data_IF_895301963364
#
_entry.id   IF_895301963364
#
_cell.length_a   1.000
_cell.length_b   1.000
_cell.length_c   1.000
_cell.angle_alpha   90.00
_cell.angle_beta   90.00
_cell.angle_gamma   90.00
#
_symmetry.space_group_name_H-M   'P 1'
#
loop_
_entity.id
_entity.type
_entity.pdbx_description
1 polymer ?
#
# COMPACT_ATOMS: atom_id res chain seq x y z
N UNK A 1 -8.18 23.86 -9.09
CA UNK A 1 -8.71 24.65 -8.24
C UNK A 1 -7.42 25.51 -7.41
N UNK A 2 -7.74 27.00 -8.12
CA UNK A 2 -6.65 28.26 -7.82
C UNK A 2 -7.89 29.43 -7.28
N UNK A 3 -9.00 29.19 -7.47
CA UNK A 3 -9.96 29.53 -7.10
C UNK A 3 -10.60 30.71 -8.30
N UNK A 4 -10.03 30.34 -9.75
CA UNK A 4 -10.65 30.86 -11.25
C UNK A 4 -11.49 30.44 -11.08
N UNK A 5 -12.63 31.68 -11.33
CA UNK A 5 -14.08 31.35 -12.12
C UNK A 5 -14.50 30.88 -13.21
N UNK A 6 -14.71 29.89 -13.37
CA UNK A 6 -14.91 28.58 -14.67
C UNK A 6 -15.21 29.56 -15.88
N UNK A 7 -16.28 30.63 -16.09
CA UNK A 7 -16.52 31.54 -16.44
C UNK A 7 -15.44 32.26 -17.35
N UNK A 8 -14.36 32.27 -16.45
CA UNK A 8 -13.12 33.08 -17.22
C UNK A 8 -12.49 32.32 -17.91
N UNK A 9 -12.74 31.11 -17.90
CA UNK A 9 -11.70 29.73 -18.79
C UNK A 9 -11.49 30.37 -20.26
N UNK A 10 -10.64 30.47 -21.08
CA UNK A 10 -10.37 30.54 -22.28
C UNK A 10 -9.47 29.89 -22.79
N UNK A 11 -9.27 30.14 -23.84
CA UNK A 11 -8.98 28.43 -25.21
C UNK A 11 -7.26 28.39 -24.44
N UNK A 12 -6.71 29.66 -24.28
CA UNK A 12 -5.54 30.20 -24.00
C UNK A 12 -4.89 29.16 -22.29
N UNK A 13 -5.76 28.95 -21.29
CA UNK A 13 -5.91 28.42 -20.44
C UNK A 13 -5.73 26.33 -20.71
N UNK A 14 -6.18 26.30 -21.77
CA UNK A 14 -5.76 24.64 -22.48
C UNK A 14 -4.68 24.04 -22.58
N UNK A 15 -3.96 23.80 -22.07
CA UNK A 15 -2.32 23.15 -22.07
C UNK A 15 -2.42 22.20 -23.67
N UNK A 16 -1.54 21.65 -23.61
CA UNK A 16 -0.88 20.55 -25.03
C UNK A 16 -0.84 19.33 -24.20
N UNK A 17 -1.49 18.15 -24.89
CA UNK A 17 -0.70 16.96 -24.68
C UNK A 17 -1.02 16.12 -25.33
N UNK A 18 0.31 15.01 -25.75
CA UNK A 18 0.80 14.61 -26.75
C UNK A 18 -0.45 13.33 -27.07
N UNK A 19 -1.39 12.55 -25.96
CA UNK A 19 -2.47 11.57 -25.71
C UNK A 19 -3.04 11.85 -24.65
N UNK A 20 -4.44 11.73 -24.95
CA UNK A 20 -5.30 11.72 -23.92
C UNK A 20 -6.19 10.19 -23.97
N UNK A 21 -5.96 9.51 -22.69
CA UNK A 21 -6.75 8.46 -22.47
C UNK A 21 -8.15 8.59 -21.87
N UNK A 22 -9.16 8.74 -22.09
CA UNK A 22 -10.55 8.94 -20.68
C UNK A 22 -11.21 7.82 -21.05
N UNK A 23 -11.35 7.35 -19.67
CA UNK A 23 -12.93 6.38 -19.21
C UNK A 23 -13.71 6.75 -18.61
N UNK A 24 -14.28 5.75 -18.15
CA UNK A 24 -15.57 6.54 -16.96
C UNK A 24 -15.48 6.47 -15.87
N UNK A 25 -13.75 6.33 -15.20
CA UNK A 25 -13.66 7.20 -13.89
C UNK A 25 -12.80 7.90 -14.37
N UNK A 26 -12.03 7.57 -15.22
CA UNK A 26 -10.25 9.14 -15.01
C UNK A 26 -10.52 8.96 -16.65
N UNK A 27 -9.27 10.28 -16.43
CA UNK A 27 -8.75 11.11 -17.95
C UNK A 27 -7.03 11.18 -17.39
N UNK A 28 -6.42 10.29 -18.30
CA UNK A 28 -4.84 10.46 -18.41
C UNK A 28 -4.66 11.08 -19.51
N UNK A 29 -3.70 12.06 -19.41
CA UNK A 29 -3.04 13.23 -19.95
C UNK A 29 -1.33 12.72 -20.47
N UNK A 30 -1.19 12.60 -21.05
CA UNK A 30 0.17 12.38 -21.90
C UNK A 30 0.99 13.57 -22.25
N UNK A 31 1.91 14.48 -21.44
CA UNK A 31 2.43 15.57 -21.61
C UNK A 31 4.03 15.10 -22.57
N UNK A 32 4.32 15.98 -23.50
CA UNK A 32 5.84 15.55 -23.76
C UNK A 32 6.66 16.09 -23.35
N UNK A 33 6.76 17.21 -22.01
CA UNK A 33 7.73 17.59 -21.45
C UNK A 33 7.37 17.86 -19.98
N UNK A 34 7.73 16.76 -19.48
CA UNK A 34 7.34 16.94 -17.91
C UNK A 34 8.67 17.57 -17.31
N UNK A 35 9.56 17.91 -17.93
CA UNK A 35 11.04 19.23 -17.25
C UNK A 35 10.92 20.31 -17.62
N UNK A 36 9.72 21.58 -17.65
CA UNK A 36 9.82 22.55 -17.84
C UNK A 36 9.80 23.53 -16.35
N UNK A 37 10.58 24.22 -16.50
CA UNK A 37 11.08 24.73 -15.28
C UNK A 37 9.77 25.56 -14.20
N UNK A 38 8.58 25.88 -15.15
CA UNK A 38 7.45 25.81 -14.89
C UNK A 38 7.19 25.02 -13.92
N UNK A 39 7.09 24.20 -14.53
CA UNK A 39 6.58 22.32 -13.46
C UNK A 39 7.42 22.42 -12.21
N UNK A 40 9.13 22.48 -12.18
CA UNK A 40 10.16 22.12 -11.26
C UNK A 40 9.35 23.58 -10.14
N UNK A 41 8.79 24.87 -10.56
CA UNK A 41 9.01 25.97 -9.83
C UNK A 41 7.35 25.90 -9.05
N UNK A 42 6.21 25.14 -9.58
CA UNK A 42 5.31 24.86 -9.11
C UNK A 42 5.27 23.33 -7.80
N UNK A 43 6.24 22.31 -8.03
CA UNK A 43 6.40 21.24 -7.55
C UNK A 43 7.29 21.75 -6.10
N UNK A 44 7.94 23.10 -6.05
CA UNK A 44 8.50 23.84 -5.36
C UNK A 44 7.60 24.76 -4.16
N UNK A 45 6.52 24.99 -5.10
CA UNK A 45 5.40 26.45 -4.23
C UNK A 45 4.70 24.94 -3.62
N UNK A 46 4.13 23.91 -4.08
CA UNK A 46 3.11 22.89 -3.46
C UNK A 46 3.63 22.09 -2.30
N UNK A 47 5.52 21.58 -2.58
CA UNK A 47 6.44 21.57 -0.91
C UNK A 47 6.45 22.08 -0.07
N UNK A 48 6.42 23.99 -0.68
CA UNK A 48 5.88 25.02 0.34
C UNK A 48 4.60 24.69 1.10
N UNK A 49 3.73 24.97 0.83
CA UNK A 49 2.32 24.76 1.12
C UNK A 49 2.25 23.26 2.39
N UNK A 50 2.43 22.18 1.40
CA UNK A 50 2.36 20.82 2.18
C UNK A 50 3.20 21.11 3.91
N UNK A 51 4.64 22.05 3.63
CA UNK A 51 5.41 22.18 5.22
C UNK A 51 4.32 22.83 5.93
N UNK A 52 3.68 24.08 5.42
CA UNK A 52 3.08 25.03 5.84
C UNK A 52 1.47 24.59 6.72
N UNK A 53 0.87 23.53 6.71
CA UNK A 53 -0.34 23.41 6.37
C UNK A 53 -0.42 21.99 7.37
N UNK A 54 -0.89 22.52 9.07
CA UNK A 54 -1.51 21.32 9.74
C UNK A 54 -2.60 20.74 9.45
N UNK A 55 -3.71 20.91 8.29
CA UNK A 55 -4.76 20.09 8.00
C UNK A 55 -4.67 18.95 7.20
N UNK A 56 -5.07 17.77 8.10
CA UNK A 56 -4.87 16.37 7.50
C UNK A 56 -5.27 16.47 6.29
N UNK A 57 -6.59 16.56 5.73
CA UNK A 57 -7.70 16.54 4.21
C UNK A 57 -6.81 17.31 3.56
N UNK A 58 -6.65 18.91 3.90
CA UNK A 58 -5.55 19.62 2.63
C UNK A 58 -4.23 18.96 2.43
N UNK A 59 -3.60 18.09 3.21
CA UNK A 59 -2.26 17.84 3.09
C UNK A 59 -2.42 16.87 2.33
N UNK A 60 -3.09 15.70 2.38
CA UNK A 60 -3.77 14.74 1.67
C UNK A 60 -4.04 15.40 0.36
N UNK A 61 -4.74 16.19 -0.32
CA UNK A 61 -4.86 16.57 -1.40
C UNK A 61 -3.90 17.71 -2.03
N UNK A 62 -3.10 17.89 -1.26
CA UNK A 62 -1.29 18.47 -1.70
C UNK A 62 -0.90 17.60 -2.02
N UNK A 63 -0.55 16.57 -1.34
CA UNK A 63 0.30 14.92 -1.58
C UNK A 63 -0.02 14.61 -2.95
N UNK A 64 -1.29 14.12 -3.16
CA UNK A 64 -2.13 13.99 -4.74
C UNK A 64 -1.95 15.12 -5.44
N UNK A 65 -2.01 15.96 -5.06
CA UNK A 65 -1.50 17.05 -6.79
C UNK A 65 0.12 17.40 -6.73
N UNK A 66 0.94 17.16 -5.69
CA UNK A 66 2.09 16.64 -6.09
C UNK A 66 2.97 15.60 -6.45
N UNK A 67 2.29 14.13 -5.98
CA UNK A 67 2.36 12.85 -6.45
C UNK A 67 1.57 13.27 -8.66
N UNK A 68 0.83 14.06 -8.73
CA UNK A 68 0.48 14.31 -10.19
C UNK A 68 1.28 15.19 -11.19
N UNK A 69 2.28 15.76 -10.79
CA UNK A 69 3.09 17.07 -11.03
C UNK A 69 4.67 15.92 -11.03
N UNK A 70 5.10 15.29 -9.91
CA UNK A 70 5.74 14.69 -10.44
C UNK A 70 5.91 13.13 -11.33
N UNK A 71 4.66 12.51 -10.88
CA UNK A 71 4.63 11.18 -11.39
C UNK A 71 4.57 10.83 -12.96
N UNK A 72 5.45 9.79 -13.01
CA UNK A 72 5.60 9.05 -14.57
C UNK A 72 3.88 8.19 -14.39
N UNK A 73 3.21 8.25 -15.19
CA UNK A 73 2.15 7.44 -15.14
C UNK A 73 2.19 6.01 -15.65
N UNK A 74 2.61 5.17 -15.07
CA UNK A 74 2.48 3.47 -15.38
C UNK A 74 1.59 3.09 -15.62
N UNK A 75 1.00 2.48 -16.93
CA UNK A 75 -0.27 1.66 -17.61
C UNK A 75 0.07 0.30 -16.78
N UNK A 76 -0.78 -0.44 -16.42
CA UNK A 76 -0.89 -1.99 -16.48
C UNK A 76 -1.97 -2.70 -17.16
N UNK A 77 -1.69 -3.46 -18.25
CA UNK A 77 -2.96 -3.46 -18.86
C UNK A 77 -2.92 -5.22 -18.52
N UNK A 78 -3.93 -5.40 -18.00
CA UNK A 78 -4.73 -6.65 -17.80
C UNK A 78 -5.39 -6.94 -18.40
N UNK A 79 -5.85 -8.25 -18.91
CA UNK A 79 -6.54 -8.95 -20.15
C UNK A 79 -7.04 -10.13 -19.37
N UNK A 80 -8.29 -11.27 -19.89
CA UNK A 80 -8.42 -12.10 -19.34
C UNK A 80 -9.99 -12.84 -20.43
N UNK A 81 -9.88 -14.13 -20.59
CA UNK A 81 -11.08 -14.82 -21.25
C UNK A 81 -12.36 -14.31 -21.20
N UNK A 82 -12.95 -14.12 -19.63
CA UNK A 82 -14.02 -14.01 -18.98
C UNK A 82 -14.06 -12.65 -18.25
N UNK A 83 -15.30 -11.69 -18.42
CA UNK A 83 -15.43 -10.88 -17.30
C UNK A 83 -14.73 -10.73 -15.78
N UNK A 84 -15.73 -12.72 -15.76
CA UNK A 84 -15.41 -13.14 -14.35
C UNK A 84 -14.21 -12.67 -13.71
N UNK A 85 -13.52 -13.57 -15.13
CA UNK A 85 -11.93 -13.67 -14.35
C UNK A 85 -10.88 -11.96 -14.58
N UNK A 86 -11.73 -11.09 -15.45
CA UNK A 86 -10.84 -10.34 -15.64
C UNK A 86 -10.50 -9.59 -14.25
N UNK A 87 -12.44 -8.72 -13.81
CA UNK A 87 -12.50 -8.73 -12.36
C UNK A 87 -11.56 -8.97 -11.38
N UNK A 88 -11.63 -10.50 -11.42
CA UNK A 88 -10.83 -11.21 -10.26
C UNK A 88 -9.29 -10.52 -10.25
N UNK A 89 -8.58 -10.97 -11.72
CA UNK A 89 -7.29 -10.52 -12.09
C UNK A 89 -6.55 -8.70 -11.95
N UNK A 90 -7.89 -8.29 -12.24
CA UNK A 90 -7.87 -6.83 -11.84
C UNK A 90 -7.40 -6.51 -10.43
N UNK A 91 -8.79 -7.00 -9.74
CA UNK A 91 -8.40 -6.35 -8.44
C UNK A 91 -7.04 -7.14 -7.73
N UNK A 92 -6.72 -7.98 -7.92
CA UNK A 92 -5.24 -8.90 -7.09
C UNK A 92 -4.40 -7.99 -7.96
N UNK A 93 -4.39 -7.44 -9.23
CA UNK A 93 -3.41 -6.22 -9.77
C UNK A 93 -3.15 -5.02 -8.75
N UNK A 94 -4.91 -4.61 -8.35
CA UNK A 94 -4.72 -3.61 -7.54
C UNK A 94 -4.31 -3.41 -6.06
N UNK A 95 -4.86 -4.77 -5.71
CA UNK A 95 -3.84 -5.44 -4.16
C UNK A 95 -2.72 -5.63 -3.88
N UNK A 96 -1.87 -5.86 -5.09
CA UNK A 96 -0.48 -6.08 -5.65
C UNK A 96 0.28 -4.41 -5.24
N UNK A 97 -0.09 -3.77 -6.09
CA UNK A 97 0.10 -2.13 -6.14
C UNK A 97 0.04 -1.73 -4.75
N UNK A 98 -1.50 -1.77 -4.40
CA UNK A 98 -1.19 -1.16 -2.89
C UNK A 98 -1.03 -1.72 -2.15
N UNK A 99 -0.25 -3.02 -1.75
CA UNK A 99 0.54 -4.04 -0.95
C UNK A 99 2.21 -2.77 -0.82
N UNK A 100 2.49 -3.05 -2.50
CA UNK A 100 3.79 -2.55 -2.90
C UNK A 100 3.80 -0.90 -2.42
N UNK A 101 2.71 -0.33 -2.57
CA UNK A 101 2.38 0.91 -2.18
C UNK A 101 2.37 1.36 -0.48
N UNK A 102 2.66 0.30 0.14
CA UNK A 102 2.39 0.23 1.58
C UNK A 102 3.63 0.16 2.12
N UNK A 103 4.56 -0.85 1.33
CA UNK A 103 5.85 -1.44 1.54
C UNK A 103 6.71 -0.68 1.33
N UNK A 104 6.80 0.45 0.59
CA UNK A 104 7.24 1.15 0.12
C UNK A 104 7.14 2.47 1.06
N UNK A 105 6.09 2.85 1.81
CA UNK A 105 6.19 3.79 2.54
C UNK A 105 6.60 3.74 4.41
N UNK A 106 6.36 2.24 4.68
CA UNK A 106 6.72 1.85 5.92
C UNK A 106 7.85 0.61 5.97
N UNK A 107 7.83 0.33 4.86
CA UNK A 107 9.50 -1.34 4.88
C UNK A 107 8.06 -2.30 4.95
N UNK A 108 8.79 -3.33 5.54
CA UNK A 108 8.54 -4.43 5.08
C UNK A 108 8.51 -5.63 6.34
N UNK A 109 8.06 -6.36 7.07
CA UNK A 109 8.19 -7.86 8.17
C UNK A 109 8.06 -8.89 7.90
N UNK A 110 8.01 -9.84 8.62
CA UNK A 110 8.25 -11.31 7.70
C UNK A 110 6.66 -11.64 7.76
N UNK A 111 6.05 -12.23 6.79
CA UNK A 111 4.88 -12.61 6.25
C UNK A 111 4.37 -13.65 7.11
N UNK A 112 3.42 -14.48 6.55
CA UNK A 112 2.62 -15.54 7.16
C UNK A 112 2.14 -15.21 8.85
N UNK A 113 1.60 -14.17 9.05
CA UNK A 113 1.65 -14.06 10.29
C UNK A 113 2.54 -14.17 11.53
N UNK A 114 3.88 -14.33 11.16
CA UNK A 114 5.24 -14.25 11.81
C UNK A 114 5.54 -13.21 12.66
N UNK A 115 5.87 -12.32 12.25
CA UNK A 115 5.43 -10.66 12.68
C UNK A 115 4.81 -10.38 13.98
N UNK A 116 3.25 -11.00 13.76
CA UNK A 116 2.72 -10.69 14.87
C UNK A 116 2.75 -11.58 16.27
N UNK A 117 3.14 -12.97 15.22
CA UNK A 117 3.88 -13.89 16.34
C UNK A 117 4.64 -13.51 17.04
N UNK A 118 5.93 -13.16 16.59
CA UNK A 118 7.21 -12.70 17.48
C UNK A 118 6.69 -11.55 18.67
N UNK A 119 5.99 -10.45 17.41
CA UNK A 119 5.49 -9.37 18.66
C UNK A 119 4.68 -10.13 20.14
N UNK A 120 4.05 -10.89 19.20
CA UNK A 120 3.27 -11.81 20.97
C UNK A 120 4.41 -12.44 21.97
N UNK A 121 5.51 -13.16 21.29
CA UNK A 121 6.53 -13.46 22.47
C UNK A 121 7.32 -12.63 22.78
N UNK A 122 7.90 -11.56 22.39
CA UNK A 122 8.53 -10.27 23.06
C UNK A 122 7.99 -10.07 24.34
N UNK A 123 6.71 -9.42 24.32
CA UNK A 123 5.41 -8.66 25.13
C UNK A 123 5.95 -9.62 26.00
N UNK A 124 5.19 -9.00 27.31
CA UNK A 124 4.76 -9.75 28.38
C UNK A 124 3.46 -8.30 29.38
N UNK A 125 2.23 -9.40 29.10
CA UNK A 125 1.18 -9.30 29.22
C UNK A 125 0.91 -8.22 30.81
N UNK A 126 0.58 -7.44 31.14
CA UNK A 126 0.64 -6.78 32.17
C UNK A 126 -0.99 -7.13 33.00
N UNK A 127 -2.13 -7.03 32.16
CA UNK A 127 -3.40 -6.98 32.57
C UNK A 127 -3.73 -8.27 31.36
N UNK A 128 -5.20 -8.44 31.86
CA UNK A 128 -5.86 -9.65 31.30
C UNK A 128 -6.28 -9.20 30.06
N UNK A 129 -6.79 -8.14 29.30
CA UNK A 129 -7.03 -7.13 28.32
C UNK A 129 -5.53 -7.47 27.64
N UNK A 130 -4.40 -7.54 27.80
CA UNK A 130 -3.36 -7.51 27.37
C UNK A 130 -2.93 -8.91 26.76
N UNK A 131 -3.33 -9.94 27.66
CA UNK A 131 -3.14 -11.69 27.44
C UNK A 131 -4.47 -12.01 26.29
N UNK A 132 -5.71 -11.53 26.21
CA UNK A 132 -6.24 -11.98 25.20
C UNK A 132 -5.78 -11.19 24.35
N UNK A 133 -5.37 -10.21 23.99
CA UNK A 133 -5.15 -9.15 23.08
C UNK A 133 -3.25 -10.16 22.07
N UNK A 134 -2.82 -10.55 23.03
CA UNK A 134 -1.63 -11.30 22.94
C UNK A 134 -1.76 -12.89 22.40
N UNK A 135 -2.72 -13.18 22.85
CA UNK A 135 -3.50 -14.46 22.48
C UNK A 135 -4.03 -14.52 21.10
N UNK A 136 -4.73 -13.48 20.94
CA UNK A 136 -5.42 -13.09 19.26
C UNK A 136 -4.47 -12.93 18.18
N UNK A 137 -3.47 -12.51 18.52
CA UNK A 137 -2.23 -11.85 17.57
C UNK A 137 -1.29 -13.30 16.78
N UNK A 138 -1.83 -14.12 17.86
CA UNK A 138 -1.12 -15.37 17.06
C UNK A 138 -2.20 -16.03 16.39
N UNK A 139 -3.46 -16.23 16.11
CA UNK A 139 -4.51 -16.62 15.58
C UNK A 139 -3.95 -16.63 13.88
N UNK A 140 -3.98 -15.62 13.23
CA UNK A 140 -3.23 -15.09 11.59
C UNK A 140 -2.33 -16.38 11.55
N UNK A 141 -1.30 -17.03 12.23
CA UNK A 141 -0.36 -17.62 11.98
C UNK A 141 -0.59 -19.00 12.24
N UNK A 142 -1.40 -19.18 13.21
CA UNK A 142 -2.17 -20.74 13.51
C UNK A 142 -3.48 -21.00 12.74
N UNK A 143 -4.00 -20.07 12.14
CA UNK A 143 -5.05 -20.56 11.00
C UNK A 143 -4.38 -20.63 9.63
N UNK A 144 -3.39 -19.99 9.33
CA UNK A 144 -2.50 -20.15 8.10
C UNK A 144 -1.69 -22.07 7.80
N UNK A 145 -1.22 -22.28 9.28
CA UNK A 145 -0.97 -23.44 9.48
C UNK A 145 -2.13 -24.52 9.36
N UNK A 146 -3.79 -24.31 9.99
CA UNK A 146 -4.33 -24.82 9.56
C UNK A 146 -4.95 -25.28 8.71
N UNK A 147 -5.23 -24.57 7.87
CA UNK A 147 -5.50 -24.53 6.56
C UNK A 147 -4.54 -25.22 5.84
N UNK A 148 -3.20 -25.29 5.64
CA UNK A 148 -2.35 -25.99 5.10
C UNK A 148 -2.64 -27.50 5.69
N UNK A 149 -3.34 -27.84 6.56
CA UNK A 149 -3.10 -29.22 7.11
C UNK A 149 -2.27 -29.85 8.12
N UNK A 150 -1.63 -28.47 8.74
CA UNK A 150 -0.35 -28.61 9.61
C UNK A 150 -0.95 -28.25 10.74
N UNK A 151 -1.14 -29.75 11.77
CA UNK A 151 -1.99 -30.11 13.15
C UNK A 151 -1.28 -29.61 14.17
N UNK A 152 0.46 -29.80 13.65
CA UNK A 152 1.22 -30.41 15.27
C UNK A 152 2.67 -29.00 14.07
N UNK A 153 2.79 -28.30 14.75
CA UNK A 153 4.34 -27.16 14.83
C UNK A 153 4.98 -26.91 16.31
N UNK A 154 5.99 -26.39 15.84
CA UNK A 154 6.73 -26.21 17.13
C UNK A 154 7.09 -24.38 16.86
N UNK A 155 6.60 -23.79 17.73
CA UNK A 155 7.06 -22.63 17.86
C UNK A 155 8.10 -22.05 18.04
N UNK A 156 8.91 -21.62 17.05
CA UNK A 156 10.14 -21.34 16.76
C UNK A 156 10.20 -19.62 17.44
N UNK A 157 11.26 -19.51 18.54
CA UNK A 157 11.57 -18.57 19.29
C UNK A 157 12.36 -17.43 18.72
N UNK A 158 12.59 -18.16 17.25
CA UNK A 158 13.94 -17.28 16.48
C UNK A 158 12.97 -16.11 15.79
N UNK A 159 13.57 -14.88 16.08
CA UNK A 159 12.56 -13.93 14.92
C UNK A 159 13.15 -13.71 13.63
N UNK A 160 11.42 -13.94 12.64
CA UNK A 160 11.71 -13.62 10.96
C UNK A 160 12.14 -15.48 10.95
N UNK A 161 11.85 -16.14 11.78
CA UNK A 161 11.91 -17.92 11.48
C UNK A 161 10.67 -18.49 11.20
N UNK A 162 9.79 -18.83 10.43
CA UNK A 162 8.71 -19.47 10.21
C UNK A 162 8.43 -20.22 9.11
N UNK A 163 7.58 -21.56 8.98
CA UNK A 163 7.15 -22.45 8.43
C UNK A 163 6.33 -21.98 6.98
N UNK A 164 7.30 -22.12 5.95
CA UNK A 164 6.65 -22.36 4.80
C UNK A 164 5.96 -23.05 4.13
N UNK A 165 4.54 -23.02 4.17
CA UNK A 165 3.36 -24.66 3.96
C UNK A 165 3.77 -24.60 2.57
N UNK A 166 4.08 -24.07 1.71
CA UNK A 166 3.98 -24.85 0.57
C UNK A 166 5.37 -25.30 0.39
N UNK A 167 6.40 -25.65 1.10
CA UNK A 167 7.85 -26.21 1.08
C UNK A 167 7.81 -27.63 2.28
N UNK A 168 7.04 -26.66 3.35
CA UNK A 168 6.80 -27.56 4.59
C UNK A 168 8.23 -27.39 5.52
N UNK A 169 9.20 -26.24 5.08
CA UNK A 169 10.37 -26.85 5.65
C UNK A 169 10.39 -25.12 6.31
N UNK A 170 10.96 -25.06 7.80
CA UNK A 170 11.32 -23.86 8.50
C UNK A 170 12.14 -22.93 7.78
N UNK A 171 12.05 -22.00 7.56
CA UNK A 171 12.87 -20.92 7.04
C UNK A 171 12.98 -19.34 7.11
N UNK A 172 13.79 -18.59 6.90
CA UNK A 172 13.79 -17.10 7.55
C UNK A 172 12.96 -16.55 6.18
N UNK A 173 11.88 -16.20 6.44
CA UNK A 173 10.64 -15.83 6.08
C UNK A 173 11.09 -14.75 4.94
N UNK A 174 11.42 -13.36 5.49
CA UNK A 174 12.12 -12.61 4.38
C UNK A 174 13.04 -12.91 3.66
N UNK A 175 14.00 -13.80 3.81
CA UNK A 175 15.02 -14.43 2.72
C UNK A 175 14.34 -15.53 1.98
N UNK A 176 13.05 -16.21 2.35
CA UNK A 176 12.32 -16.87 1.53
C UNK A 176 11.41 -16.26 0.57
N UNK A 177 11.17 -14.80 0.84
CA UNK A 177 10.28 -13.63 0.25
C UNK A 177 9.00 -13.94 0.45
N UNK A 178 8.87 -14.46 1.80
CA UNK A 178 7.65 -14.44 2.41
C UNK A 178 7.65 -13.47 3.20
N UNK A 179 6.80 -12.18 2.71
CA UNK A 179 6.75 -10.70 3.60
C UNK A 179 5.77 -9.88 3.40
N UNK A 180 5.55 -9.27 4.28
CA UNK A 180 4.03 -8.48 3.97
C UNK A 180 4.91 -6.97 4.51
N UNK A 181 3.63 -5.83 4.24
CA UNK A 181 3.83 -5.05 4.36
C UNK A 181 3.33 -4.49 5.82
N UNK A 182 4.19 -3.51 6.40
CA UNK A 182 4.29 -3.40 7.90
C UNK A 182 3.07 -2.20 8.12
N UNK A 183 3.14 -1.79 7.17
CA UNK A 183 1.84 -0.67 7.15
C UNK A 183 0.56 -0.96 7.20
N UNK A 184 0.01 -2.41 6.40
CA UNK A 184 -0.85 -2.96 6.23
C UNK A 184 -1.45 -3.99 8.05
N UNK A 185 -0.18 -4.38 8.59
CA UNK A 185 0.05 -5.57 9.79
C UNK A 185 -0.78 -4.39 10.64
N UNK A 186 0.01 -3.37 10.82
CA UNK A 186 -0.25 -2.49 12.09
C UNK A 186 -1.73 -1.89 12.26
N UNK A 187 -2.19 -1.33 10.55
CA UNK A 187 -3.46 -0.92 10.58
C UNK A 187 -4.53 -1.74 10.70
N UNK A 188 -4.81 -3.05 10.48
CA UNK A 188 -5.06 -4.41 10.44
C UNK A 188 -5.39 -4.27 12.20
N UNK A 189 -4.18 -4.33 12.80
CA UNK A 189 -4.35 -3.95 14.78
C UNK A 189 -4.87 -3.23 14.90
N UNK A 190 -4.59 -1.97 14.25
CA UNK A 190 -4.67 -0.82 15.28
C UNK A 190 -6.91 -0.54 14.98
N UNK A 191 -7.08 -0.73 14.31
CA UNK A 191 -8.27 -1.09 13.74
C UNK A 191 -9.21 -1.98 14.44
N UNK A 192 -8.66 -3.06 14.64
CA UNK A 192 -9.14 -4.01 15.37
C UNK A 192 -9.78 -4.14 16.59
N UNK A 193 -8.64 -3.34 17.55
CA UNK A 193 -8.14 -2.71 19.09
C UNK A 193 -9.69 -1.56 18.82
#
# INVERSE_FOLDING_TARGET
GLGDDIDAISPEHLGSCEKSITNNINTVLKINNSTSKEVEELIEFVNGKIKATNNKGHLERLEKRLSRLKGKVAVVKVGANSEVEFTEKRDRVEDAICATKAAIKEGIVPGGGIALLNASNILKPRSIGEEILYCAIRKPYELILNNAGVTSYELTEEEGIGLDVVTGKTVDMVKAGIIDPLLVTKSALLNAA
#
